data_IF_129902983559
#
_entry.id   IF_129902983559
#
_cell.length_a   1.000
_cell.length_b   1.000
_cell.length_c   1.000
_cell.angle_alpha   90.00
_cell.angle_beta   90.00
_cell.angle_gamma   90.00
#
_symmetry.space_group_name_H-M   'P 1'
#
loop_
_entity.id
_entity.type
_entity.pdbx_description
1 polymer ?
#
# COMPACT_ATOMS: atom_id res chain seq x y z
N UNK A 1 -9.94 -0.36 1.13
CA UNK A 1 -9.17 -1.64 0.56
C UNK A 1 -7.77 -1.62 0.83
N UNK A 2 -7.35 -3.13 1.39
CA UNK A 2 -6.22 -3.47 1.95
C UNK A 2 -5.41 -4.61 1.34
N UNK A 3 -3.91 -4.52 1.26
CA UNK A 3 -3.41 -5.22 0.07
C UNK A 3 -1.98 -5.74 0.62
N UNK A 4 -1.30 -7.28 0.76
CA UNK A 4 -0.34 -7.64 1.14
C UNK A 4 0.76 -6.65 0.46
N UNK A 5 1.74 -6.88 0.72
CA UNK A 5 3.39 -6.52 0.39
C UNK A 5 3.59 -7.29 -0.88
N UNK A 6 4.12 -6.73 -2.05
CA UNK A 6 4.28 -7.04 -3.70
C UNK A 6 4.93 -8.00 -3.75
N UNK A 7 5.57 -8.40 -2.53
CA UNK A 7 7.01 -9.47 -2.12
C UNK A 7 6.59 -10.76 -1.34
N UNK A 8 4.98 -10.61 -0.92
CA UNK A 8 4.57 -11.41 -0.66
C UNK A 8 3.94 -12.67 -2.09
N UNK A 9 4.58 -13.99 -1.62
CA UNK A 9 3.73 -15.40 -2.59
C UNK A 9 2.85 -15.26 -3.11
N UNK A 10 1.75 -15.45 -1.64
CA UNK A 10 0.43 -15.00 -1.94
C UNK A 10 0.15 -13.70 -1.80
N UNK A 11 -0.58 -13.00 -3.21
CA UNK A 11 -0.93 -11.80 -2.61
C UNK A 11 -2.31 -11.64 -2.52
N UNK A 12 -3.19 -10.63 -1.63
CA UNK A 12 -4.60 -10.44 -1.34
C UNK A 12 -4.57 -8.79 -1.72
N UNK A 13 -5.15 -8.69 -2.67
CA UNK A 13 -6.00 -7.58 -2.96
C UNK A 13 -7.58 -7.14 -2.28
N UNK A 14 -7.92 -7.05 -1.10
CA UNK A 14 -9.02 -6.67 -0.17
C UNK A 14 -10.04 -5.69 -0.61
N UNK A 15 -10.73 -5.45 -0.78
CA UNK A 15 -11.71 -4.38 -1.18
C UNK A 15 -12.72 -4.68 -0.08
N UNK A 16 -13.04 -4.04 0.57
CA UNK A 16 -14.27 -3.30 1.63
C UNK A 16 -14.96 -2.63 1.51
N UNK A 17 -16.37 -2.77 1.69
CA UNK A 17 -17.30 -1.65 2.03
C UNK A 17 -17.19 -1.08 3.26
N UNK A 18 -17.87 -0.15 3.42
CA UNK A 18 -18.39 0.78 5.08
C UNK A 18 -19.49 1.66 4.49
N UNK A 19 -20.40 2.08 4.78
CA UNK A 19 -21.51 3.06 4.59
C UNK A 19 -20.25 4.55 5.23
N UNK A 20 -19.55 4.35 6.12
CA UNK A 20 -19.10 5.63 6.60
C UNK A 20 -17.74 5.10 6.86
N UNK A 21 -16.91 6.47 6.41
CA UNK A 21 -15.38 6.58 6.61
C UNK A 21 -14.37 6.28 8.32
N UNK A 22 -15.82 6.03 9.56
CA UNK A 22 -15.21 6.16 10.60
C UNK A 22 -14.19 4.84 11.08
N UNK A 23 -13.49 5.16 12.41
CA UNK A 23 -12.37 4.77 12.71
C UNK A 23 -12.55 2.83 12.69
N UNK A 24 -13.72 2.86 13.21
CA UNK A 24 -14.87 1.54 13.78
C UNK A 24 -14.64 0.74 13.09
N UNK A 25 -14.98 0.99 11.49
CA UNK A 25 -14.84 -0.19 10.36
C UNK A 25 -13.32 -0.17 10.12
N UNK A 26 -11.59 0.40 10.38
CA UNK A 26 -11.00 -0.14 10.69
C UNK A 26 -10.57 -0.79 11.46
N UNK A 27 -11.05 -0.51 12.83
CA UNK A 27 -10.81 -1.44 13.93
C UNK A 27 -11.16 -2.88 13.30
N UNK A 28 -12.39 -2.76 13.04
CA UNK A 28 -13.30 -4.43 12.85
C UNK A 28 -12.55 -5.14 12.07
N UNK A 29 -11.54 -4.20 10.62
CA UNK A 29 -11.43 -5.11 9.43
C UNK A 29 -10.04 -5.44 10.08
N UNK A 30 -9.51 -4.95 11.18
CA UNK A 30 -7.94 -5.47 11.33
C UNK A 30 -8.37 -5.92 12.78
N UNK A 31 -9.47 -6.39 13.12
CA UNK A 31 -9.69 -6.52 14.83
C UNK A 31 -8.87 -7.94 15.21
N UNK A 32 -8.19 -8.76 14.33
CA UNK A 32 -7.51 -9.86 14.68
C UNK A 32 -6.16 -9.79 13.59
N UNK A 33 -5.77 -8.51 13.27
CA UNK A 33 -4.13 -8.89 12.62
C UNK A 33 -3.06 -7.72 13.69
N UNK A 34 -2.44 -9.03 13.54
CA UNK A 34 -0.53 -8.44 14.28
C UNK A 34 0.07 -8.39 13.08
N UNK A 35 0.69 -7.66 12.92
CA UNK A 35 1.54 -7.01 12.55
C UNK A 35 2.21 -5.50 11.75
N UNK A 36 2.17 -5.45 10.61
CA UNK A 36 2.25 -4.30 9.97
C UNK A 36 1.40 -3.85 8.95
N UNK A 37 0.94 -2.61 9.19
CA UNK A 37 0.14 -1.67 8.31
C UNK A 37 0.36 -0.80 7.95
N UNK A 38 0.75 -0.38 6.72
CA UNK A 38 1.22 1.21 6.22
C UNK A 38 0.02 1.46 5.44
N UNK A 39 -0.46 2.70 6.32
CA UNK A 39 -1.15 3.55 5.77
C UNK A 39 -1.08 5.03 5.74
N UNK A 40 -2.12 5.72 4.89
CA UNK A 40 -2.39 7.13 4.61
C UNK A 40 -2.39 8.07 6.08
N UNK A 41 -2.09 9.43 6.10
CA UNK A 41 -2.33 9.97 7.63
C UNK A 41 -3.85 9.94 7.90
N UNK A 42 -4.44 9.14 7.34
CA UNK A 42 -5.87 9.02 7.97
C UNK A 42 -6.20 8.65 9.36
N UNK A 43 -7.31 9.94 10.16
CA UNK A 43 -7.13 9.87 11.61
C UNK A 43 -7.36 8.45 11.90
N UNK A 44 -8.63 7.86 11.25
CA UNK A 44 -9.47 6.51 11.71
C UNK A 44 -9.08 5.40 12.12
N UNK A 45 -7.51 5.56 11.52
CA UNK A 45 -6.16 4.67 11.87
C UNK A 45 -5.54 4.45 13.86
N UNK A 46 -6.35 5.47 14.11
CA UNK A 46 -5.34 5.86 15.08
C UNK A 46 -6.39 4.81 16.26
N UNK A 47 -7.70 4.27 15.89
CA UNK A 47 -7.95 3.40 16.93
C UNK A 47 -7.95 1.80 16.83
N UNK A 48 -6.70 1.77 15.59
CA UNK A 48 -6.02 0.53 15.49
C UNK A 48 -5.60 -0.10 16.82
N UNK A 49 -5.91 -1.23 16.82
CA UNK A 49 -5.05 -2.05 18.76
C UNK A 49 -4.02 -1.91 18.26
N UNK A 50 -2.84 -2.03 19.80
CA UNK A 50 -1.56 -2.19 19.92
C UNK A 50 -1.13 -3.19 19.24
N UNK A 51 -1.56 -4.26 18.73
CA UNK A 51 -0.67 -5.79 17.99
C UNK A 51 -0.48 -4.91 16.33
N UNK A 52 -1.33 -3.76 15.99
CA UNK A 52 -0.88 -3.71 14.70
C UNK A 52 0.12 -2.00 14.70
N UNK A 53 1.13 -2.44 14.30
CA UNK A 53 2.38 -1.47 13.75
C UNK A 53 2.51 -0.87 12.71
N UNK A 54 1.71 0.27 12.55
CA UNK A 54 1.16 1.41 11.89
C UNK A 54 2.97 2.11 11.18
N UNK A 55 2.71 2.23 9.88
CA UNK A 55 3.97 2.68 9.24
C UNK A 55 3.82 3.74 8.55
N UNK A 56 3.60 4.69 8.29
CA UNK A 56 3.39 5.96 6.87
C UNK A 56 4.08 5.57 5.72
N UNK A 57 3.31 6.60 4.86
CA UNK A 57 3.94 7.17 3.43
C UNK A 57 4.79 7.97 3.07
N UNK A 58 5.33 8.01 2.82
CA UNK A 58 6.44 9.11 2.54
C UNK A 58 5.69 9.55 0.61
N UNK A 59 4.75 9.12 -0.02
CA UNK A 59 4.34 9.70 -0.83
C UNK A 59 3.56 11.25 -0.82
N UNK A 60 2.41 10.60 0.60
CA UNK A 60 1.74 11.54 1.26
C UNK A 60 2.49 12.74 1.60
N UNK A 61 3.71 12.65 2.17
CA UNK A 61 4.78 13.98 3.02
C UNK A 61 4.98 14.35 1.25
N UNK A 62 5.08 13.68 0.52
CA UNK A 62 6.31 14.18 -0.86
C UNK A 62 4.97 15.37 -1.46
N UNK A 63 3.60 14.60 -1.72
CA UNK A 63 2.65 14.80 -2.25
C UNK A 63 2.32 16.52 -1.76
N UNK A 64 2.41 16.89 -0.69
CA UNK A 64 1.85 17.99 0.09
C UNK A 64 2.88 19.07 0.04
N UNK A 65 4.28 18.78 0.36
CA UNK A 65 5.86 19.66 -0.25
C UNK A 65 5.55 19.72 -1.37
N UNK A 66 5.09 19.32 -2.58
CA UNK A 66 4.63 19.50 -4.24
C UNK A 66 4.04 20.63 -4.27
N UNK A 67 3.05 20.43 -3.44
CA UNK A 67 1.75 21.43 -3.49
C UNK A 67 2.21 22.54 -3.02
N UNK A 68 2.79 22.74 -1.75
CA UNK A 68 2.72 23.73 -1.09
C UNK A 68 4.17 24.42 -1.84
N UNK A 69 4.90 23.68 -2.74
CA UNK A 69 5.84 24.59 -3.76
C UNK A 69 4.89 24.81 -4.88
N UNK A 70 4.21 24.72 -5.31
CA UNK A 70 3.60 25.30 -6.27
C UNK A 70 3.11 27.22 -6.48
N UNK A 71 3.64 27.91 -6.76
CA UNK A 71 3.99 29.29 -7.28
C UNK A 71 3.35 29.58 -9.08
N UNK A 72 2.20 29.80 -8.81
CA UNK A 72 2.03 30.59 -10.10
C UNK A 72 2.28 29.34 -11.23
N UNK A 73 1.43 28.30 -11.27
CA UNK A 73 1.84 27.03 -11.32
C UNK A 73 3.07 26.57 -11.84
N UNK A 74 3.98 26.83 -11.52
CA UNK A 74 5.27 26.34 -11.42
C UNK A 74 5.87 26.30 -9.84
N UNK A 75 6.41 24.66 -10.17
CA UNK A 75 7.22 24.02 -8.95
C UNK A 75 8.06 24.92 -8.78
N UNK A 76 8.51 25.53 -7.65
CA UNK A 76 9.85 26.17 -6.96
C UNK A 76 10.43 25.44 -6.32
N UNK A 77 11.46 25.69 -6.68
CA UNK A 77 12.90 24.44 -5.62
C UNK A 77 12.67 24.23 -4.04
N UNK A 78 12.66 23.43 -3.35
CA UNK A 78 12.28 23.53 -2.65
C UNK A 78 13.10 22.17 -1.44
N UNK A 79 14.19 22.85 -1.16
CA UNK A 79 15.00 21.57 -0.19
C UNK A 79 14.38 20.49 0.77
N UNK A 80 13.45 20.53 1.22
CA UNK A 80 12.08 19.85 1.41
C UNK A 80 11.81 18.61 0.44
N UNK A 81 11.24 18.92 -0.17
CA UNK A 81 11.30 18.18 -1.66
C UNK A 81 12.23 17.64 -2.64
N UNK A 82 13.13 17.98 -2.79
CA UNK A 82 14.45 17.13 -3.11
C UNK A 82 15.17 15.95 -2.34
N UNK A 83 15.05 16.44 -1.18
CA UNK A 83 15.54 15.37 -0.06
C UNK A 83 14.30 14.57 -0.09
N UNK A 84 13.39 14.55 -0.24
CA UNK A 84 12.31 13.84 -0.66
C UNK A 84 12.44 12.54 -1.75
N UNK A 85 12.84 13.62 -3.01
CA UNK A 85 12.91 12.85 -3.78
C UNK A 85 13.90 11.76 -3.99
N UNK A 86 15.32 11.98 -3.44
CA UNK A 86 16.67 12.02 -3.15
C UNK A 86 16.12 10.31 -2.17
N UNK A 87 15.72 10.22 -1.34
CA UNK A 87 15.05 8.80 -0.94
C UNK A 87 13.83 8.08 -2.03
N UNK A 88 13.45 8.82 -2.93
CA UNK A 88 12.50 7.74 -3.78
C UNK A 88 13.21 7.35 -4.61
N UNK A 89 14.60 8.04 -5.42
CA UNK A 89 15.53 7.60 -6.06
C UNK A 89 16.19 6.55 -5.58
N UNK A 90 16.51 6.24 -4.31
CA UNK A 90 17.36 5.38 -3.48
C UNK A 90 16.45 3.96 -3.87
N UNK A 91 15.21 4.40 -3.28
CA UNK A 91 14.21 3.08 -2.99
C UNK A 91 13.79 2.52 -4.16
N UNK A 92 14.10 2.99 -5.90
CA UNK A 92 13.61 2.70 -6.86
C UNK A 92 14.75 1.50 -6.72
N UNK A 93 16.44 2.35 -7.04
CA UNK A 93 17.34 1.72 -7.34
C UNK A 93 17.57 -0.05 -6.56
N UNK A 94 16.48 0.68 -5.22
CA UNK A 94 16.66 -1.48 -3.83
C UNK A 94 15.42 -1.99 -4.57
N UNK A 95 14.59 -1.62 -5.66
CA UNK A 95 13.15 -2.32 -5.63
C UNK A 95 13.29 -3.81 -5.43
N UNK A 96 14.63 -4.62 -6.09
CA UNK A 96 14.94 -5.67 -6.44
C UNK A 96 15.49 -6.62 -5.19
N UNK A 97 16.10 -5.62 -4.40
CA UNK A 97 16.93 -6.49 -3.33
C UNK A 97 15.56 -6.77 -2.69
N UNK A 98 16.66 -7.83 -1.79
CA UNK A 98 16.08 -8.63 -0.70
C UNK A 98 15.64 -7.50 0.71
N UNK A 99 14.81 -7.91 1.51
CA UNK A 99 14.03 -6.68 2.78
C UNK A 99 15.23 -6.45 3.51
N UNK A 100 16.36 -7.79 3.71
CA UNK A 100 17.16 -7.32 4.50
C UNK A 100 18.40 -6.72 3.73
N UNK A 101 18.71 -6.50 2.64
CA UNK A 101 19.54 -5.67 1.70
C UNK A 101 18.58 -3.92 2.19
N UNK A 102 17.39 -4.28 1.59
CA UNK A 102 16.65 -2.74 1.71
C UNK A 102 16.79 -2.03 3.01
N UNK A 103 16.79 -2.67 4.16
CA UNK A 103 16.66 -1.69 5.37
C UNK A 103 18.18 -1.62 5.87
N UNK A 104 19.21 -2.47 5.60
CA UNK A 104 20.74 -2.38 5.67
C UNK A 104 20.74 -0.76 4.81
N UNK A 105 20.63 -0.74 3.72
CA UNK A 105 20.60 0.63 2.68
C UNK A 105 20.14 1.77 3.08
N UNK A 106 18.76 1.36 3.96
CA UNK A 106 17.97 2.40 4.56
C UNK A 106 18.83 3.43 5.62
N UNK A 107 19.22 2.81 6.94
CA UNK A 107 19.46 2.85 7.58
C UNK A 107 21.53 3.28 7.28
N UNK A 108 21.82 3.24 6.48
CA UNK A 108 23.06 3.72 6.01
C UNK A 108 22.95 5.17 5.20
N UNK A 109 22.13 5.28 4.11
CA UNK A 109 22.06 6.30 2.89
C UNK A 109 20.53 7.17 3.51
N UNK A 110 19.68 6.27 3.71
CA UNK A 110 18.26 7.26 3.59
C UNK A 110 18.24 7.92 5.30
N UNK A 111 18.83 6.96 6.07
CA UNK A 111 19.21 7.91 7.79
C UNK A 111 19.42 8.89 7.98
N UNK A 112 20.44 9.41 6.98
CA UNK A 112 21.51 10.66 6.66
C UNK A 112 20.49 11.76 5.99
N UNK A 113 20.18 11.70 4.64
CA UNK A 113 18.79 12.44 4.11
C UNK A 113 17.63 12.66 4.99
N UNK A 114 17.26 11.46 6.09
CA UNK A 114 16.26 12.20 7.23
C UNK A 114 16.33 12.81 8.08
N UNK A 115 17.88 12.76 8.39
CA UNK A 115 17.98 13.45 9.56
C UNK A 115 18.21 15.17 8.95
N UNK A 116 18.84 15.37 7.65
CA UNK A 116 18.66 16.66 7.10
C UNK A 116 17.13 17.05 6.87
N UNK A 117 16.69 16.38 6.69
CA UNK A 117 15.04 16.83 6.12
C UNK A 117 14.48 17.16 7.53
N UNK A 118 14.56 16.50 8.98
CA UNK A 118 14.07 17.00 9.80
C UNK A 118 14.48 18.04 10.41
N UNK A 119 15.89 18.34 10.37
CA UNK A 119 16.79 19.26 10.78
C UNK A 119 16.21 20.64 10.31
N UNK A 120 15.19 20.51 8.97
CA UNK A 120 15.08 21.93 7.75
C UNK A 120 13.44 21.85 8.47
N UNK A 121 13.07 20.61 8.75
CA UNK A 121 11.69 20.73 9.46
C UNK A 121 11.79 21.73 10.35
N UNK A 122 12.58 21.17 11.62
CA UNK A 122 12.60 22.30 12.87
C UNK A 122 13.03 23.81 12.21
N UNK A 123 14.04 24.19 11.91
CA UNK A 123 14.49 25.21 11.83
C UNK A 123 13.58 26.53 10.44
N UNK A 124 12.60 25.88 10.09
CA UNK A 124 12.09 26.07 9.17
C UNK A 124 10.75 27.79 9.70
N UNK A 125 11.48 28.54 9.82
CA UNK A 125 10.28 29.40 9.92
C UNK A 125 9.14 30.01 9.35
N UNK A 126 7.83 29.42 9.36
CA UNK A 126 6.79 29.66 8.72
C UNK A 126 5.29 30.13 9.75
N UNK A 127 4.96 30.88 9.37
CA UNK A 127 3.30 30.91 9.54
C UNK A 127 2.48 29.62 9.54
N UNK A 128 1.93 29.52 10.72
CA UNK A 128 1.38 27.92 10.96
C UNK A 128 0.10 27.98 10.10
N UNK A 129 -0.78 28.97 9.85
CA UNK A 129 -1.44 28.30 8.73
C UNK A 129 -1.47 28.62 7.66
N UNK A 130 -0.13 28.84 6.87
CA UNK A 130 0.44 29.08 5.53
C UNK A 130 0.32 27.92 5.07
N UNK A 131 0.33 27.42 4.12
CA UNK A 131 0.68 26.17 3.09
C UNK A 131 1.46 24.90 3.40
N UNK A 132 2.75 25.64 3.51
CA UNK A 132 3.75 25.65 3.87
C UNK A 132 3.98 24.64 6.00
N UNK A 133 3.10 25.59 6.32
CA UNK A 133 3.09 25.89 7.57
C UNK A 133 2.34 24.20 7.92
N UNK A 134 0.88 24.09 7.25
CA UNK A 134 0.17 22.95 7.53
C UNK A 134 0.94 21.89 6.93
N UNK A 135 1.45 21.70 5.80
CA UNK A 135 2.55 20.52 5.21
C UNK A 135 3.70 20.40 6.23
N UNK A 136 3.94 21.42 6.91
CA UNK A 136 5.33 20.98 7.98
C UNK A 136 4.18 20.57 9.15
N UNK A 137 3.49 20.57 9.76
CA UNK A 137 2.47 19.91 11.10
C UNK A 137 2.46 18.34 10.47
N UNK A 138 1.69 19.10 9.62
CA UNK A 138 1.20 16.84 8.78
C UNK A 138 2.53 16.53 9.01
N UNK A 139 3.81 16.66 8.35
CA UNK A 139 5.15 16.18 8.40
C UNK A 139 5.50 15.39 10.09
N UNK A 140 5.34 16.49 11.09
CA UNK A 140 5.71 16.31 12.31
C UNK A 140 4.93 15.42 12.67
N UNK A 141 3.61 15.64 12.48
CA UNK A 141 2.61 14.45 13.00
C UNK A 141 2.97 13.21 12.83
N UNK A 142 3.02 12.76 11.75
CA UNK A 142 3.42 11.36 10.84
C UNK A 142 4.89 11.37 11.19
N UNK A 143 5.52 11.80 11.99
CA UNK A 143 7.17 11.22 11.80
C UNK A 143 7.37 10.31 12.80
N UNK A 144 6.86 9.70 13.76
CA UNK A 144 6.69 8.42 14.77
C UNK A 144 6.65 7.14 13.34
N UNK A 145 5.97 7.28 12.65
CA UNK A 145 5.03 6.30 11.65
C UNK A 145 6.49 6.45 10.65
N UNK A 146 6.51 7.72 10.37
CA UNK A 146 7.15 7.42 8.33
C UNK A 146 8.57 7.45 8.83
N UNK A 147 9.45 7.45 10.37
CA UNK A 147 10.89 6.97 10.51
C UNK A 147 10.75 5.34 11.20
N UNK A 148 9.85 4.89 11.47
CA UNK A 148 9.89 3.31 11.54
C UNK A 148 10.21 2.88 10.38
N UNK A 149 9.88 2.99 9.18
CA UNK A 149 9.63 2.97 7.89
C UNK A 149 11.64 2.38 7.87
N UNK A 150 12.44 3.00 8.11
CA UNK A 150 13.85 2.93 8.37
C UNK A 150 14.23 1.22 8.28
N UNK A 151 13.63 0.48 9.52
CA UNK A 151 13.32 -0.44 10.22
C UNK A 151 12.89 -1.58 9.28
N UNK A 152 12.27 -1.48 8.15
CA UNK A 152 11.09 -2.31 7.90
C UNK A 152 11.24 -2.23 6.19
N UNK A 153 12.23 -3.52 5.92
CA UNK A 153 12.51 -3.41 4.54
C UNK A 153 11.11 -4.10 3.63
N UNK A 154 10.62 -5.24 3.91
CA UNK A 154 9.68 -5.74 3.14
C UNK A 154 8.73 -4.52 3.09
N UNK A 155 8.73 -3.25 3.80
CA UNK A 155 7.31 -2.43 3.21
C UNK A 155 8.27 -1.24 2.14
N UNK A 156 7.31 -0.97 0.68
CA UNK A 156 7.36 0.01 0.37
C UNK A 156 7.91 1.68 0.94
N UNK A 157 8.33 2.68 0.28
CA UNK A 157 8.68 3.57 0.87
C UNK A 157 7.56 4.65 0.61
N UNK A 158 6.17 3.85 -0.60
CA UNK A 158 4.97 4.88 -0.45
C UNK A 158 3.88 3.26 -0.43
N UNK A 159 3.05 3.55 -0.19
CA UNK A 159 1.62 2.70 -0.53
C UNK A 159 1.28 3.02 -1.95
N UNK A 160 1.64 3.45 -2.94
CA UNK A 160 1.02 3.94 -4.30
C UNK A 160 0.70 2.80 -4.52
N UNK A 161 0.77 1.77 -4.55
CA UNK A 161 0.79 0.30 -5.12
C UNK A 161 -1.46 0.18 -4.78
N UNK A 162 -0.95 0.20 -3.47
CA UNK A 162 -2.78 0.33 -3.14
C UNK A 162 -3.51 1.50 -3.51
N UNK A 163 -3.02 2.89 -3.79
CA UNK A 163 -3.79 4.04 -4.33
C UNK A 163 -4.05 3.73 -5.31
N UNK A 164 -3.27 2.75 -6.34
CA UNK A 164 -3.53 2.20 -7.67
C UNK A 164 -4.61 1.71 -7.66
N UNK A 165 -4.56 0.44 -6.94
CA UNK A 165 -5.89 -0.49 -6.73
C UNK A 165 -6.82 0.34 -6.75
N UNK A 166 -7.02 1.21 -5.50
CA UNK A 166 -8.15 2.36 -5.02
C UNK A 166 -8.91 3.15 -6.57
N UNK A 167 -7.45 3.23 -7.42
CA UNK A 167 -8.03 4.10 -8.46
C UNK A 167 -9.04 3.14 -9.57
N UNK A 168 -8.39 1.79 -9.71
CA UNK A 168 -9.49 0.82 -10.62
C UNK A 168 -11.39 1.21 -10.12
N UNK A 169 -11.69 1.15 -8.87
CA UNK A 169 -12.50 1.07 -8.20
C UNK A 169 -13.42 2.63 -8.51
N UNK A 170 -12.12 3.76 -8.52
CA UNK A 170 -12.75 5.27 -8.47
C UNK A 170 -13.43 5.07 -10.26
N UNK A 171 -12.14 4.30 -10.81
CA UNK A 171 -12.64 4.93 -12.45
C UNK A 171 -14.45 3.80 -13.00
N UNK A 172 -13.80 2.61 -12.42
CA UNK A 172 -14.95 2.06 -12.63
C UNK A 172 -16.62 2.06 -12.24
N UNK A 173 -16.51 2.22 -11.02
CA UNK A 173 -18.34 3.30 -10.62
C UNK A 173 -18.66 4.91 -11.45
N UNK A 174 -17.77 5.13 -12.16
CA UNK A 174 -18.11 5.89 -13.07
C UNK A 174 -18.56 5.95 -14.42
N UNK A 175 -17.95 4.35 -14.43
CA UNK A 175 -18.45 3.59 -16.01
C UNK A 175 -19.36 2.36 -15.77
N UNK A 176 -19.61 2.04 -14.47
CA UNK A 176 -20.37 0.99 -14.24
C UNK A 176 -21.75 1.44 -13.85
N UNK A 177 -22.96 0.64 -14.65
CA UNK A 177 -24.09 1.10 -14.39
C UNK A 177 -24.82 0.74 -13.19
N UNK A 178 -25.32 1.37 -12.68
CA UNK A 178 -26.17 0.59 -11.14
C UNK A 178 -25.22 0.24 -10.07
N UNK A 179 -24.07 1.45 -9.85
CA UNK A 179 -22.83 1.17 -9.06
C UNK A 179 -23.17 2.28 -7.53
N UNK A 180 -24.49 2.37 -7.54
CA UNK A 180 -25.72 3.67 -6.68
C UNK A 180 -25.97 2.92 -5.16
N UNK A 181 -26.11 1.84 -5.32
CA UNK A 181 -26.78 1.00 -3.62
C UNK A 181 -25.52 0.35 -2.78
N UNK A 182 -25.67 0.28 -1.95
CA UNK A 182 -24.92 -0.57 -0.82
C UNK A 182 -24.97 -1.79 -1.10
N UNK A 183 -26.21 -2.74 -1.28
CA UNK A 183 -25.79 -3.80 -2.46
C UNK A 183 -24.77 -3.68 -3.45
N UNK A 184 -24.56 -2.95 -4.43
CA UNK A 184 -23.78 -2.69 -5.25
C UNK A 184 -22.62 -2.49 -5.31
N UNK A 185 -22.11 -1.63 -4.19
CA UNK A 185 -21.35 -1.48 -3.30
C UNK A 185 -20.29 -3.20 -2.83
N UNK A 186 -20.95 -3.70 -2.56
CA UNK A 186 -20.51 -4.71 -1.10
C UNK A 186 -20.25 -6.04 -2.94
N UNK A 187 -21.16 -6.22 -3.51
CA UNK A 187 -20.90 -6.97 -4.72
C UNK A 187 -19.97 -6.63 -5.64
N UNK A 188 -19.93 -5.15 -5.78
CA UNK A 188 -18.02 -4.42 -6.29
C UNK A 188 -17.15 -5.08 -5.88
N UNK A 189 -17.23 -4.72 -4.13
CA UNK A 189 -16.03 -4.99 -2.95
C UNK A 189 -15.67 -6.57 -3.23
N UNK A 190 -16.52 -7.43 -3.73
CA UNK A 190 -16.47 -9.24 -3.40
C UNK A 190 -15.27 -9.19 -5.05
N UNK A 191 -16.13 -8.50 -6.06
CA UNK A 191 -15.46 -9.04 -7.58
C UNK A 191 -13.85 -8.17 -7.80
N UNK A 192 -13.84 -7.40 -7.22
CA UNK A 192 -12.68 -6.77 -7.56
C UNK A 192 -11.37 -7.60 -6.95
N UNK A 193 -11.90 -7.83 -5.43
CA UNK A 193 -10.90 -8.66 -4.45
C UNK A 193 -10.34 -10.23 -5.04
N UNK A 194 -11.39 -10.56 -5.64
CA UNK A 194 -11.14 -11.55 -6.87
C UNK A 194 -10.41 -11.59 -7.61
N UNK A 195 -11.10 -10.54 -8.66
CA UNK A 195 -10.33 -9.98 -9.57
C UNK A 195 -8.96 -9.54 -9.53
N UNK A 196 -8.79 -8.24 -8.59
CA UNK A 196 -7.73 -7.99 -8.29
C UNK A 196 -6.32 -8.50 -7.77
N UNK A 197 -6.97 -9.57 -6.97
CA UNK A 197 -5.80 -10.93 -6.06
C UNK A 197 -5.54 -12.02 -7.46
N UNK A 198 -6.30 -12.31 -8.35
CA UNK A 198 -5.57 -12.69 -9.34
C UNK A 198 -4.50 -12.55 -10.02
N UNK A 199 -5.14 -10.73 -10.34
CA UNK A 199 -3.90 -10.53 -11.48
C UNK A 199 -2.56 -10.17 -10.15
N UNK A 200 -2.96 -10.37 -9.16
CA UNK A 200 -1.27 -9.67 -8.06
C UNK A 200 -0.81 -11.07 -7.83
N UNK A 201 -1.22 -12.09 -8.28
CA UNK A 201 -0.87 -13.71 -7.89
C UNK A 201 -0.57 -13.95 -9.62
N UNK A 202 -0.59 -13.10 -10.73
CA UNK A 202 -0.28 -13.45 -12.04
C UNK A 202 -1.23 -14.11 -13.08
N UNK A 203 -2.61 -14.18 -12.47
CA UNK A 203 -3.09 -15.30 -13.10
C UNK A 203 -4.29 -14.11 -13.77
N UNK A 204 -4.76 -14.50 -15.38
CA UNK A 204 -5.57 -13.99 -15.76
C UNK A 204 -7.11 -14.33 -15.56
N UNK A 205 -7.89 -13.31 -15.17
CA UNK A 205 -8.70 -12.89 -14.00
C UNK A 205 -10.02 -13.21 -14.84
N UNK A 206 -9.96 -13.52 -16.33
CA UNK A 206 -10.88 -14.14 -16.80
C UNK A 206 -10.78 -15.58 -16.74
N UNK A 207 -10.25 -16.48 -17.00
CA UNK A 207 -9.83 -17.92 -16.68
C UNK A 207 -9.83 -18.67 -15.15
N UNK A 208 -9.75 -17.45 -13.85
CA UNK A 208 -9.93 -17.09 -12.99
C UNK A 208 -11.04 -17.64 -12.25
N UNK A 209 -12.01 -16.34 -12.75
CA UNK A 209 -13.29 -16.57 -12.61
C UNK A 209 -14.57 -17.63 -13.02
N UNK A 210 -13.32 -17.96 -14.40
CA UNK A 210 -14.38 -19.11 -15.11
C UNK A 210 -14.29 -20.53 -14.55
N UNK A 211 -12.96 -20.79 -13.58
CA UNK A 211 -12.78 -21.89 -12.92
C UNK A 211 -13.50 -21.57 -11.72
N UNK A 212 -13.55 -20.79 -10.88
CA UNK A 212 -14.44 -20.61 -9.31
C UNK A 212 -15.87 -20.94 -10.22
N UNK A 213 -16.41 -20.34 -11.04
CA UNK A 213 -17.99 -20.56 -11.47
C UNK A 213 -18.33 -21.84 -11.97
N UNK A 214 -16.92 -22.63 -12.47
CA UNK A 214 -17.34 -23.98 -12.73
C UNK A 214 -17.42 -24.90 -11.18
N UNK A 215 -16.29 -25.00 -10.37
CA UNK A 215 -16.11 -25.96 -9.43
C UNK A 215 -16.40 -25.38 -8.11
N UNK A 216 -16.94 -24.41 -7.95
CA UNK A 216 -17.67 -23.74 -7.08
C UNK A 216 -18.78 -24.31 -6.90
N UNK A 217 -20.14 -24.64 -7.91
CA UNK A 217 -21.39 -25.04 -7.97
C UNK A 217 -21.40 -26.44 -7.28
N UNK A 218 -19.92 -27.37 -7.70
CA UNK A 218 -19.75 -28.41 -7.36
C UNK A 218 -19.58 -29.06 -5.55
N UNK A 219 -19.49 -27.89 -5.13
CA UNK A 219 -19.20 -28.20 -3.73
C UNK A 219 -20.38 -28.21 -2.86
N UNK A 220 -20.65 -28.55 -1.74
CA UNK A 220 -21.60 -28.66 -0.86
C UNK A 220 -22.56 -27.08 -0.47
N UNK A 221 -23.50 -27.26 -0.70
CA UNK A 221 -23.77 -25.64 0.10
C UNK A 221 -23.86 -24.62 1.28
N UNK A 222 -23.27 -25.51 1.55
CA UNK A 222 -22.60 -24.79 3.08
C UNK A 222 -20.77 -25.44 3.35
N UNK A 223 -20.39 -25.39 2.17
CA UNK A 223 -18.95 -24.79 2.51
C UNK A 223 -17.77 -24.59 3.21
N UNK A 224 -17.45 -25.42 3.86
CA UNK A 224 -16.44 -24.23 5.22
C UNK A 224 -15.21 -23.06 4.53
N UNK A 225 -14.93 -22.33 5.25
CA UNK A 225 -13.81 -21.69 5.04
C UNK A 225 -12.62 -22.29 4.58
N UNK A 226 -12.54 -23.52 5.22
CA UNK A 226 -11.44 -24.45 4.93
C UNK A 226 -11.31 -25.23 3.38
N UNK A 227 -12.41 -25.54 3.63
CA UNK A 227 -13.05 -26.34 1.83
C UNK A 227 -13.21 -25.47 1.01
N UNK A 228 -13.11 -23.97 1.40
CA UNK A 228 -12.72 -23.17 -0.05
C UNK A 228 -11.40 -22.36 -0.12
N UNK A 229 -11.04 -22.67 0.86
CA UNK A 229 -9.59 -22.05 0.54
C UNK A 229 -8.29 -22.59 -0.47
N UNK A 230 -8.67 -24.42 -1.00
CA UNK A 230 -8.51 -24.26 -2.43
C UNK A 230 -8.64 -23.69 -3.69
N UNK A 231 -9.74 -22.44 -3.35
CA UNK A 231 -10.20 -22.19 -4.57
C UNK A 231 -9.04 -21.14 -4.71
N UNK A 232 -8.69 -20.24 -3.63
CA UNK A 232 -7.72 -18.87 -3.66
C UNK A 232 -6.85 -18.94 -4.50
N UNK A 233 -6.41 -17.68 -5.14
CA UNK A 233 -5.22 -17.55 -6.23
C UNK A 233 -4.48 -18.36 -6.61
N UNK A 234 -3.63 -18.18 -4.94
CA UNK A 234 -2.55 -19.40 -5.24
C UNK A 234 -2.47 -20.44 -5.17
N UNK A 235 -4.07 -21.33 -5.50
CA UNK A 235 -4.26 -22.89 -5.67
C UNK A 235 -4.71 -22.87 -6.86
N UNK A 236 -4.90 -21.64 -8.06
CA UNK A 236 -5.42 -21.85 -9.29
C UNK A 236 -4.36 -23.05 -9.95
N UNK A 237 -5.45 -24.14 -10.77
CA UNK A 237 -4.18 -25.05 -11.56
C UNK A 237 -3.99 -24.24 -12.75
N UNK A 238 -3.96 -23.31 -13.40
CA UNK A 238 -4.22 -22.50 -14.43
C UNK A 238 -2.87 -21.62 -14.29
N UNK A 239 -1.99 -21.27 -13.13
CA UNK A 239 -1.16 -20.81 -13.25
C UNK A 239 -0.38 -21.04 -14.16
N UNK A 240 0.18 -20.08 -15.13
CA UNK A 240 0.87 -20.09 -16.07
C UNK A 240 2.80 -19.85 -15.26
N UNK A 241 3.92 -20.17 -15.33
CA UNK A 241 5.22 -20.64 -14.93
C UNK A 241 5.78 -19.29 -15.37
N UNK A 242 5.59 -18.62 -14.70
CA UNK A 242 6.57 -17.22 -14.47
C UNK A 242 7.47 -16.98 -13.34
N UNK A 243 7.28 -17.48 -12.45
CA UNK A 243 7.68 -17.86 -11.31
C UNK A 243 9.22 -18.44 -10.61
N UNK A 244 9.71 -19.34 -11.65
CA UNK A 244 10.84 -20.07 -11.85
C UNK A 244 12.06 -19.32 -11.77
N UNK A 245 12.33 -18.03 -12.70
CA UNK A 245 13.13 -17.63 -13.19
C UNK A 245 13.79 -16.50 -11.70
N UNK A 246 13.31 -15.78 -10.90
CA UNK A 246 13.32 -14.57 -9.80
C UNK A 246 14.45 -15.54 -8.93
N UNK A 247 14.08 -16.87 -8.66
CA UNK A 247 14.90 -17.39 -7.61
C UNK A 247 16.48 -17.47 -7.64
N UNK A 248 16.80 -17.56 -9.10
CA UNK A 248 18.07 -17.68 -9.27
C UNK A 248 18.93 -16.66 -9.36
N UNK A 249 18.12 -15.40 -10.14
CA UNK A 249 19.01 -13.57 -9.94
C UNK A 249 18.96 -13.35 -8.33
N UNK A 250 17.90 -13.53 -7.55
CA UNK A 250 18.10 -12.87 -5.78
C UNK A 250 19.52 -13.75 -5.34
N UNK A 251 20.13 -14.92 -5.66
CA UNK A 251 20.82 -15.28 -4.83
C UNK A 251 22.52 -14.89 -5.07
N UNK A 252 22.81 -14.09 -6.87
CA UNK A 252 23.72 -13.67 -7.30
C UNK A 252 24.08 -12.08 -6.91
N UNK A 253 22.85 -11.50 -6.56
CA UNK A 253 22.85 -9.75 -6.00
C UNK A 253 22.68 -10.23 -4.67
N UNK A 254 22.52 -10.86 -3.82
CA UNK A 254 22.62 -10.95 -2.44
C UNK A 254 24.21 -10.87 -1.61
N UNK A 255 24.73 -11.02 -2.68
CA UNK A 255 26.90 -11.62 -2.34
C UNK A 255 27.49 -10.14 -2.07
N UNK A 256 27.01 -8.99 -2.28
CA UNK A 256 27.59 -7.80 -2.91
C UNK A 256 26.89 -6.90 -2.13
#
# INVERSE_FOLDING_TARGET
MARTVKQCPQQIILYAYSKTRSGTFAQKLYQNFTGILQCDGYAGYNLLANSVTRVGCWAHVRRKFYDAAQVNGKTVASVPLTLIDEMFAHERQWQHFSPRVRRRRRRSQIRKLLKRFWKWIASAQVLPKSRLGKTITYAVDQRPTLDRLINIGMMDWSNNASERNMKRLVIGRKNWLFSTSPAGARSTAIWLTLIESAKANGIDPRAYITYLLKELPQQPDFADPAQLAVYLPWHYPGAWHQNKKTTDKHQAKNAA
#
